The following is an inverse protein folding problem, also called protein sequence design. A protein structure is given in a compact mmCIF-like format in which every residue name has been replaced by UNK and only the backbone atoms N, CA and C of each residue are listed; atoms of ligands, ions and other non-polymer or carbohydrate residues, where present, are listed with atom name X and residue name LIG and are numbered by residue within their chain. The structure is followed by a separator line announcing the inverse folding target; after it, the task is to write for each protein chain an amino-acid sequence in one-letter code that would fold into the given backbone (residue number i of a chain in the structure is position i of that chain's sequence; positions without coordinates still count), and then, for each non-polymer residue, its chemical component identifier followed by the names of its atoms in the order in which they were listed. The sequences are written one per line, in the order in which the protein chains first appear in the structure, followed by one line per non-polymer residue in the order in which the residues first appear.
data_IF_046292558665
#
_entry.id   IF_046292558665
#
_cell.length_a   1.000
_cell.length_b   1.000
_cell.length_c   1.000
_cell.angle_alpha   90.00
_cell.angle_beta   90.00
_cell.angle_gamma   90.00
#
_symmetry.space_group_name_H-M   'P 1'
#
loop_
_entity.id
_entity.type
_entity.pdbx_description
1 polymer ?
#
# COMPACT_ATOMS: atom_id res chain seq x y z
N UNK A 1 19.74 -7.04 -26.97
CA UNK A 1 18.24 -7.88 -26.05
C UNK A 1 17.63 -6.88 -24.84
N UNK A 2 15.49 -6.89 -25.51
CA UNK A 2 14.88 -6.12 -24.53
C UNK A 2 15.08 -6.69 -23.66
N UNK A 3 15.59 -5.84 -22.35
CA UNK A 3 15.12 -6.88 -20.52
C UNK A 3 13.58 -6.96 -20.72
N UNK A 4 13.44 -8.30 -20.31
CA UNK A 4 11.62 -8.36 -20.01
C UNK A 4 11.60 -7.51 -18.67
N UNK A 5 10.31 -6.99 -18.79
CA UNK A 5 9.88 -5.59 -18.38
C UNK A 5 8.60 -5.46 -18.79
N UNK A 6 8.34 -4.19 -18.16
CA UNK A 6 6.94 -3.54 -18.45
C UNK A 6 6.94 -3.00 -20.08
N UNK A 7 5.60 -2.74 -20.53
CA UNK A 7 5.73 -2.36 -22.04
C UNK A 7 6.52 -1.08 -22.19
N UNK A 8 5.76 -0.27 -21.26
CA UNK A 8 7.23 0.94 -21.46
C UNK A 8 6.89 1.83 -19.93
N UNK A 9 7.10 2.84 -19.54
CA UNK A 9 7.75 3.15 -18.15
C UNK A 9 6.44 3.63 -17.69
N UNK A 10 5.47 3.95 -18.07
CA UNK A 10 4.30 4.30 -17.79
C UNK A 10 4.02 3.69 -16.23
N UNK A 11 3.90 4.35 -15.32
CA UNK A 11 3.19 3.64 -14.06
C UNK A 11 2.33 4.92 -13.29
N UNK A 12 0.90 3.91 -12.68
CA UNK A 12 0.20 5.24 -12.33
C UNK A 12 0.12 4.81 -10.81
N UNK A 13 -0.17 3.70 -10.50
CA UNK A 13 -0.45 2.89 -9.19
C UNK A 13 -0.15 1.44 -8.85
N UNK A 14 0.03 1.43 -8.16
CA UNK A 14 0.53 -0.61 -7.55
C UNK A 14 -0.11 -1.14 -6.19
N UNK A 15 -0.56 -2.40 -6.45
CA UNK A 15 -1.01 -3.07 -5.54
C UNK A 15 0.02 -4.40 -5.48
N UNK A 16 0.41 -4.84 -4.37
CA UNK A 16 0.71 -6.41 -4.13
C UNK A 16 -0.30 -7.31 -4.15
N UNK A 17 0.04 -8.58 -4.49
CA UNK A 17 -1.18 -9.81 -4.14
C UNK A 17 -0.07 -10.77 -3.95
N UNK A 18 0.10 -11.45 -3.04
CA UNK A 18 0.32 -13.05 -2.80
C UNK A 18 2.01 -12.48 -2.97
N UNK A 19 2.95 -13.12 -4.28
CA UNK A 19 3.93 -13.07 -4.51
C UNK A 19 3.63 -12.35 -5.80
N UNK A 20 2.91 -11.03 -6.18
CA UNK A 20 2.48 -10.77 -7.10
C UNK A 20 2.74 -9.16 -7.02
N UNK A 21 2.85 -8.41 -7.86
CA UNK A 21 2.53 -6.87 -8.34
C UNK A 21 1.74 -6.48 -9.49
N UNK A 22 0.44 -5.81 -9.06
CA UNK A 22 -0.15 -5.27 -10.56
C UNK A 22 0.20 -3.79 -10.53
N UNK A 23 0.21 -3.29 -11.80
CA UNK A 23 1.02 -1.94 -11.79
C UNK A 23 -0.50 -1.26 -13.11
N UNK A 24 -0.73 -0.10 -12.85
CA UNK A 24 -2.09 0.29 -13.70
C UNK A 24 -1.08 1.25 -14.76
N UNK A 25 -1.31 1.33 -15.87
CA UNK A 25 -0.49 1.66 -16.48
C UNK A 25 -1.21 3.09 -17.74
N UNK A 26 -2.26 3.58 -17.01
CA UNK A 26 -3.27 4.79 -17.53
C UNK A 26 -2.60 5.99 -17.11
N UNK A 27 -3.72 6.64 -16.81
CA UNK A 27 -3.10 8.50 -16.50
C UNK A 27 -4.49 9.38 -16.96
N UNK A 28 -4.21 10.38 -16.54
CA UNK A 28 -5.09 11.59 -16.61
C UNK A 28 -3.88 13.02 -16.23
N UNK A 29 -4.17 13.94 -17.33
CA UNK A 29 -2.82 15.23 -17.11
C UNK A 29 -3.18 16.26 -15.56
N UNK A 30 -2.71 16.86 -15.55
CA UNK A 30 -2.73 17.67 -13.73
C UNK A 30 -4.17 18.56 -14.50
N UNK A 31 -5.00 19.06 -15.43
CA UNK A 31 -6.02 19.28 -15.83
C UNK A 31 -7.17 18.45 -15.96
N UNK A 32 -6.65 17.46 -15.58
CA UNK A 32 -8.21 16.37 -15.46
C UNK A 32 -8.45 15.87 -16.80
N UNK A 33 -7.60 15.78 -17.51
CA UNK A 33 -8.07 15.21 -18.96
C UNK A 33 -7.30 13.96 -19.05
N UNK A 34 -8.54 12.90 -20.01
CA UNK A 34 -8.19 11.76 -20.04
C UNK A 34 -6.47 11.93 -21.26
N UNK A 35 -5.84 10.71 -20.92
CA UNK A 35 -4.71 10.25 -21.72
C UNK A 35 -4.68 9.66 -23.35
N UNK A 36 -5.89 8.62 -23.19
CA UNK A 36 -6.45 7.38 -24.14
C UNK A 36 -5.24 6.49 -24.34
N UNK A 37 -4.66 6.46 -22.82
CA UNK A 37 -3.34 5.11 -22.84
C UNK A 37 -4.19 4.00 -22.90
N UNK A 38 -4.14 2.89 -24.10
CA UNK A 38 -4.53 1.53 -23.97
C UNK A 38 -3.49 0.85 -23.48
N UNK A 39 -2.73 0.97 -22.36
CA UNK A 39 -1.42 0.19 -21.88
C UNK A 39 -2.23 -1.06 -21.28
N UNK A 40 -3.03 -0.05 -20.28
CA UNK A 40 -3.92 -1.36 -19.22
C UNK A 40 -3.37 -1.30 -18.25
N UNK A 41 -2.90 -2.78 -17.81
CA UNK A 41 -1.82 -3.03 -16.76
C UNK A 41 -1.11 -4.03 -16.49
N UNK A 42 0.50 -3.97 -15.83
CA UNK A 42 1.42 -4.66 -15.80
C UNK A 42 1.24 -5.99 -14.78
N UNK A 43 1.50 -6.96 -14.50
CA UNK A 43 1.59 -7.71 -13.76
C UNK A 43 3.23 -8.75 -13.59
N UNK A 44 3.97 -8.30 -12.88
CA UNK A 44 4.77 -9.12 -12.29
C UNK A 44 4.74 -9.99 -11.29
N UNK A 45 5.25 -11.28 -11.62
CA UNK A 45 5.36 -12.57 -10.92
C UNK A 45 6.03 -13.36 -11.09
N UNK A 46 7.28 -13.85 -9.93
CA UNK A 46 8.70 -14.82 -9.92
C UNK A 46 9.46 -14.32 -11.16
N UNK A 47 9.89 -12.80 -11.29
CA UNK A 47 10.74 -12.18 -11.99
C UNK A 47 10.12 -12.26 -13.63
N UNK A 48 9.02 -12.56 -14.04
CA UNK A 48 8.14 -12.26 -15.38
C UNK A 48 7.31 -11.29 -15.08
N UNK A 49 7.79 -10.36 -15.97
CA UNK A 49 6.38 -9.66 -16.49
C UNK A 49 5.20 -9.94 -17.74
N UNK A 50 3.78 -9.52 -17.64
CA UNK A 50 2.79 -9.65 -18.29
C UNK A 50 2.56 -8.74 -18.67
N UNK A 51 2.09 -8.16 -19.59
CA UNK A 51 1.43 -6.67 -19.92
C UNK A 51 -0.08 -7.25 -20.75
N UNK A 52 -1.06 -6.83 -20.23
CA UNK A 52 -2.51 -7.14 -21.01
C UNK A 52 -2.73 -6.14 -22.11
N UNK A 53 -1.73 -5.11 -22.77
CA UNK A 53 -2.10 -4.62 -23.89
C UNK A 53 -1.27 -5.57 -24.90
N UNK A 54 -1.12 -6.89 -24.94
CA UNK A 54 -0.56 -7.92 -25.28
C UNK A 54 -1.46 -8.59 -25.88
N UNK A 55 -2.74 -9.00 -24.67
CA UNK A 55 -3.72 -10.07 -24.84
C UNK A 55 -5.09 -9.40 -24.86
N UNK A 56 -5.82 -9.92 -26.24
CA UNK A 56 -6.98 -9.61 -26.59
C UNK A 56 -8.17 -9.64 -25.14
N UNK A 57 -8.45 -10.50 -24.96
CA UNK A 57 -8.83 -10.79 -23.76
C UNK A 57 -8.48 -10.41 -22.32
N UNK A 58 -7.16 -9.52 -22.03
CA UNK A 58 -6.82 -9.65 -20.41
C UNK A 58 -7.78 -8.69 -20.15
N UNK A 59 -7.70 -7.39 -21.00
CA UNK A 59 -8.64 -5.81 -21.03
C UNK A 59 -9.46 -5.66 -21.96
N UNK A 60 -10.58 -5.27 -22.29
CA UNK A 60 -11.58 -5.20 -23.08
C UNK A 60 -12.44 -3.61 -22.97
N UNK A 61 -11.84 -2.84 -23.88
CA UNK A 61 -12.65 -1.65 -23.77
C UNK A 61 -12.36 -0.85 -22.43
N UNK A 62 -11.44 -0.77 -22.10
CA UNK A 62 -10.98 -0.13 -20.93
C UNK A 62 -9.40 0.89 -21.69
N UNK A 63 -9.22 2.43 -21.17
CA UNK A 63 -8.60 3.23 -21.54
C UNK A 63 -8.08 4.04 -20.19
N UNK A 64 -6.89 4.51 -20.05
CA UNK A 64 -6.70 4.96 -18.85
C UNK A 64 -6.63 4.52 -17.28
N UNK A 65 -6.17 2.94 -17.54
CA UNK A 65 -6.39 3.02 -16.08
C UNK A 65 -5.41 3.26 -15.10
N UNK A 66 -5.76 3.83 -13.89
CA UNK A 66 -5.47 4.65 -12.95
C UNK A 66 -5.39 4.13 -11.94
N UNK A 67 -5.98 3.36 -11.41
CA UNK A 67 -6.01 2.53 -10.05
C UNK A 67 -6.86 1.19 -9.45
N UNK A 68 -6.36 0.64 -8.70
CA UNK A 68 -5.86 -0.65 -8.54
C UNK A 68 -6.47 -1.50 -7.27
N UNK A 69 -7.46 -2.60 -6.81
CA UNK A 69 -7.87 -2.44 -5.90
C UNK A 69 -7.82 -4.13 -5.62
N UNK A 70 -6.79 -4.82 -4.64
CA UNK A 70 -7.15 -5.91 -4.62
C UNK A 70 -7.92 -6.57 -3.61
N UNK A 71 -8.81 -7.42 -3.66
CA UNK A 71 -9.97 -8.30 -2.91
C UNK A 71 -8.95 -9.18 -1.84
N UNK A 72 -9.06 -9.15 -0.83
CA UNK A 72 -7.69 -9.94 0.05
C UNK A 72 -8.15 -11.30 0.39
N UNK A 73 -9.45 -11.25 0.32
CA UNK A 73 -10.45 -12.59 0.26
C UNK A 73 -10.70 -13.61 -0.65
N UNK A 74 -10.19 -12.99 -1.74
CA UNK A 74 -10.30 -14.08 -3.28
C UNK A 74 -9.28 -13.46 -3.80
N UNK A 75 -9.08 -13.80 -5.03
CA UNK A 75 -8.18 -13.59 -6.67
C UNK A 75 -9.10 -11.82 -7.27
N UNK A 76 -9.47 -11.77 -6.79
CA UNK A 76 -10.58 -10.73 -7.55
C UNK A 76 -9.35 -9.07 -7.45
N UNK A 77 -9.30 -8.87 -8.96
CA UNK A 77 -8.78 -7.58 -8.79
C UNK A 77 -10.46 -6.41 -9.72
N UNK A 78 -10.12 -5.50 -9.31
CA UNK A 78 -10.66 -4.26 -9.69
C UNK A 78 -9.61 -3.32 -9.98
N UNK A 79 -10.40 -2.79 -11.34
CA UNK A 79 -9.56 -1.85 -12.08
C UNK A 79 -10.36 -0.56 -12.21
N UNK A 80 -9.98 0.49 -11.85
CA UNK A 80 -10.51 2.10 -12.54
C UNK A 80 -10.01 2.46 -13.47
N UNK A 81 -11.02 3.41 -13.83
CA UNK A 81 -10.17 4.26 -15.14
C UNK A 81 -10.71 4.97 -15.10
N UNK A 82 -10.01 6.23 -15.35
CA UNK A 82 -10.39 7.92 -16.32
C UNK A 82 -11.08 7.73 -17.23
N UNK A 83 -12.56 7.50 -17.20
CA UNK A 83 -13.39 7.42 -18.59
C UNK A 83 -14.31 6.15 -19.13
N UNK A 84 -13.76 5.42 -18.67
CA UNK A 84 -14.54 3.82 -19.02
C UNK A 84 -14.76 2.93 -17.98
N UNK A 85 -15.33 3.28 -16.16
CA UNK A 85 -15.83 2.65 -15.37
C UNK A 85 -14.94 1.36 -14.82
N UNK A 86 -15.18 0.55 -14.58
CA UNK A 86 -14.83 -0.45 -13.64
C UNK A 86 -14.21 -1.43 -14.58
N UNK A 87 -13.33 -2.42 -14.11
CA UNK A 87 -13.32 -3.43 -14.51
C UNK A 87 -12.80 -4.67 -13.60
N UNK A 88 -13.54 -5.78 -13.58
CA UNK A 88 -13.11 -7.16 -12.65
C UNK A 88 -11.97 -7.96 -13.59
N UNK A 89 -11.11 -8.22 -12.69
CA UNK A 89 -10.38 -9.20 -13.21
C UNK A 89 -10.25 -10.36 -12.82
N UNK A 90 -10.63 -12.02 -13.01
CA UNK A 90 -10.26 -12.73 -12.33
C UNK A 90 -8.87 -13.81 -13.39
N UNK A 91 -7.80 -14.46 -12.95
CA UNK A 91 -7.01 -15.26 -13.64
C UNK A 91 -6.65 -14.57 -14.67
N UNK A 92 -5.80 -13.13 -14.82
CA UNK A 92 -5.44 -11.98 -15.38
C UNK A 92 -6.29 -11.35 -16.84
N UNK A 93 -7.71 -12.18 -16.72
CA UNK A 93 -8.37 -11.27 -17.69
C UNK A 93 -9.99 -10.63 -17.20
N UNK A 94 -10.42 -10.14 -17.96
CA UNK A 94 -11.65 -9.36 -17.79
C UNK A 94 -12.71 -10.07 -17.56
N UNK A 95 -13.51 -10.08 -16.51
CA UNK A 95 -14.68 -11.09 -16.55
C UNK A 95 -15.94 -10.17 -16.08
N UNK A 96 -15.68 -8.65 -16.14
CA UNK A 96 -16.98 -8.24 -15.99
C UNK A 96 -16.29 -6.65 -16.33
N UNK A 97 -16.94 -5.50 -16.85
CA UNK A 97 -16.98 -4.42 -17.01
C UNK A 97 -17.99 -3.73 -16.10
N UNK A 98 -18.26 -2.69 -15.51
CA UNK A 98 -19.24 -1.59 -15.07
C UNK A 98 -18.81 -0.22 -15.44
N UNK A 99 -19.94 0.49 -15.96
CA UNK A 99 -20.46 1.83 -16.10
C UNK A 99 -21.91 2.12 -15.84
N UNK A 100 -22.03 3.32 -16.78
CA UNK A 100 -23.77 3.92 -16.72
C UNK A 100 -24.49 3.06 -16.83
N UNK A 101 -24.26 2.08 -18.09
CA UNK A 101 -25.07 1.23 -18.36
C UNK A 101 -25.61 -0.19 -17.94
N UNK A 102 -25.41 -0.50 -16.60
CA UNK A 102 -25.37 -1.48 -15.82
C UNK A 102 -24.78 -1.64 -14.52
N UNK A 103 -24.76 -0.42 -14.23
CA UNK A 103 -24.52 0.04 -12.37
C UNK A 103 -24.84 1.39 -11.81
N UNK A 104 -24.54 1.81 -11.14
CA UNK A 104 -24.89 3.22 -10.53
C UNK A 104 -24.20 4.35 -10.80
N UNK A 105 -23.03 4.04 -11.71
CA UNK A 105 -21.69 4.39 -12.35
C UNK A 105 -22.47 5.63 -12.86
N UNK A 106 -22.31 6.84 -12.61
CA UNK A 106 -22.67 8.09 -13.65
C UNK A 106 -21.71 8.61 -14.51
N UNK A 107 -22.05 8.94 -15.81
CA UNK A 107 -21.11 9.80 -16.58
C UNK A 107 -20.67 11.15 -16.09
N UNK A 108 -20.25 11.61 -16.39
CA UNK A 108 -19.54 13.32 -16.26
C UNK A 108 -20.52 13.69 -17.51
N UNK A 109 -20.16 15.57 -17.16
CA UNK A 109 -20.96 16.31 -18.09
C UNK A 109 -20.02 16.05 -19.99
N UNK A 110 -19.05 14.97 -19.92
CA UNK A 110 -17.98 14.66 -21.23
C UNK A 110 -18.92 13.44 -21.44
N UNK A 111 -19.59 12.81 -20.98
CA UNK A 111 -20.27 11.91 -21.23
C UNK A 111 -18.76 10.42 -20.88
N UNK A 112 -18.13 10.63 -19.84
CA UNK A 112 -17.15 9.81 -19.01
C UNK A 112 -17.48 9.14 -17.85
N UNK A 113 -17.23 7.96 -17.39
CA UNK A 113 -17.42 7.21 -16.50
C UNK A 113 -16.02 6.89 -15.75
N UNK A 114 -16.16 7.84 -15.12
CA UNK A 114 -14.91 7.96 -13.99
C UNK A 114 -14.73 7.58 -12.88
N UNK A 115 -13.83 6.27 -12.58
CA UNK A 115 -13.31 5.96 -11.31
C UNK A 115 -12.12 5.95 -10.47
N UNK A 116 -12.18 6.85 -9.79
CA UNK A 116 -10.81 7.37 -9.71
C UNK A 116 -10.71 6.55 -7.83
N UNK A 117 -11.00 5.87 -7.58
CA UNK A 117 -10.71 5.20 -6.44
C UNK A 117 -11.73 4.39 -6.09
N UNK A 118 -11.42 3.14 -5.16
CA UNK A 118 -11.72 2.26 -4.75
C UNK A 118 -11.52 1.67 -3.16
N UNK A 119 -12.27 0.96 -2.48
CA UNK A 119 -12.46 0.67 -1.14
C UNK A 119 -13.14 -0.38 -0.97
N UNK A 120 -12.86 -1.46 -0.37
CA UNK A 120 -13.39 -2.75 0.18
C UNK A 120 -13.69 -2.50 1.64
N UNK A 121 -14.88 -2.38 2.17
CA UNK A 121 -15.93 -2.38 3.31
C UNK A 121 -15.47 -3.97 4.08
N UNK A 122 -15.66 -3.70 6.02
CA UNK A 122 -15.82 -5.23 6.18
C UNK A 122 -16.55 -5.86 5.66
N UNK A 123 -17.59 -5.82 5.17
CA UNK A 123 -18.94 -6.63 4.67
C UNK A 123 -18.45 -7.12 2.90
N UNK A 124 -16.86 -6.86 2.97
CA UNK A 124 -16.62 -7.08 1.05
C UNK A 124 -17.65 -6.26 0.11
N UNK A 125 -18.59 -5.19 0.71
CA UNK A 125 -19.04 -4.14 -0.72
C UNK A 125 -17.95 -3.25 -0.73
N UNK A 126 -17.98 -3.22 -2.28
CA UNK A 126 -16.79 -2.58 -3.20
C UNK A 126 -17.83 -0.97 -3.18
N UNK A 127 -16.85 0.06 -2.13
CA UNK A 127 -16.94 1.66 -2.57
C UNK A 127 -15.87 2.03 -3.60
N UNK A 128 -17.11 2.91 -4.26
CA UNK A 128 -16.33 3.23 -5.56
C UNK A 128 -16.48 5.14 -5.97
N UNK A 129 -15.37 5.87 -6.45
CA UNK A 129 -15.53 7.44 -6.06
C UNK A 129 -15.94 7.79 -7.95
N UNK A 130 -16.92 8.12 -7.77
CA UNK A 130 -17.43 8.31 -8.97
C UNK A 130 -17.01 9.92 -9.78
N UNK A 131 -16.05 10.55 -9.97
CA UNK A 131 -15.50 11.80 -10.48
C UNK A 131 -16.69 12.64 -11.08
N UNK A 132 -16.67 13.90 -10.41
CA UNK A 132 -17.37 14.92 -12.25
C UNK A 132 -18.34 14.66 -12.03
N UNK A 133 -19.36 13.93 -11.17
CA UNK A 133 -20.78 13.28 -11.17
C UNK A 133 -21.14 14.20 -9.31
N UNK A 134 -22.58 14.55 -9.68
CA UNK A 134 -23.67 15.03 -8.20
C UNK A 134 -23.58 13.51 -7.18
N UNK A 135 -23.80 12.53 -8.10
CA UNK A 135 -23.44 11.17 -6.93
C UNK A 135 -21.78 10.53 -7.22
N UNK A 136 -21.10 11.53 -6.55
CA UNK A 136 -19.70 11.00 -6.54
C UNK A 136 -19.43 10.03 -5.86
N UNK A 137 -20.34 9.27 -5.34
CA UNK A 137 -19.94 7.66 -4.53
C UNK A 137 -21.00 6.76 -4.97
N UNK A 138 -20.60 5.72 -5.30
CA UNK A 138 -21.36 4.18 -5.53
C UNK A 138 -20.88 3.49 -4.33
N UNK A 139 -21.94 2.50 -4.46
CA UNK A 139 -21.41 1.08 -3.62
C UNK A 139 -21.90 -0.44 -4.70
N UNK A 140 -20.91 -1.23 -4.89
CA UNK A 140 -21.59 -2.46 -5.37
C UNK A 140 -21.90 -3.49 -4.02
N UNK A 141 -22.80 -3.97 -3.51
CA UNK A 141 -22.85 -4.82 -2.48
C UNK A 141 -22.60 -5.89 -2.89
N UNK A 142 -22.45 -6.83 -1.78
CA UNK A 142 -22.24 -8.26 -1.92
C UNK A 142 -23.19 -9.10 -2.56
N UNK A 143 -24.42 -8.75 -2.38
CA UNK A 143 -25.59 -9.10 -3.63
C UNK A 143 -25.77 -9.02 -5.36
N UNK A 144 -24.53 -8.22 -5.26
CA UNK A 144 -24.57 -7.84 -6.46
C UNK A 144 -25.69 -6.66 -6.78
N UNK A 145 -26.05 -5.91 -5.88
CA UNK A 145 -27.15 -4.70 -6.28
C UNK A 145 -25.94 -3.46 -6.16
N UNK A 146 -26.40 -2.39 -6.76
CA UNK A 146 -25.98 -0.88 -6.62
C UNK A 146 -26.42 -0.28 -6.09
N UNK A 147 -25.79 1.13 -5.04
CA UNK A 147 -26.17 1.73 -4.81
C UNK A 147 -25.47 3.59 -5.11
N UNK A 148 -26.15 4.90 -5.23
CA UNK A 148 -25.38 6.19 -5.39
C UNK A 148 -26.11 6.83 -4.22
N UNK A 149 -24.26 7.85 -3.96
CA UNK A 149 -25.06 8.65 -3.45
C UNK A 149 -24.72 10.03 -3.39
N UNK A 150 -25.01 11.07 -3.28
CA UNK A 150 -24.55 12.64 -2.91
C UNK A 150 -23.56 12.57 -1.56
N UNK A 151 -22.38 13.22 -1.83
CA UNK A 151 -21.77 13.29 -0.89
C UNK A 151 -21.57 14.93 -0.42
N UNK A 152 -22.43 16.29 -1.24
CA UNK A 152 -22.06 17.36 -1.14
C UNK A 152 -20.52 17.64 -1.54
N UNK A 153 -19.94 17.00 -2.69
CA UNK A 153 -18.71 17.32 -3.75
C UNK A 153 -19.30 16.62 -4.97
N UNK A 154 -18.40 16.73 -6.40
CA UNK A 154 -18.83 16.04 -7.20
C UNK A 154 -17.17 15.46 -7.31
N UNK A 155 -16.10 15.54 -7.03
CA UNK A 155 -14.68 15.88 -7.09
C UNK A 155 -14.39 14.49 -5.78
N UNK A 156 -14.41 12.96 -5.87
CA UNK A 156 -14.01 12.34 -5.42
C UNK A 156 -12.61 11.82 -5.58
N UNK A 157 -11.37 11.25 -5.65
CA UNK A 157 -10.49 10.72 -6.19
C UNK A 157 -10.07 9.05 -5.49
N UNK A 158 -8.84 8.75 -4.94
CA UNK A 158 -8.46 7.85 -4.40
C UNK A 158 -9.28 7.55 -2.57
N UNK A 159 -9.19 6.48 -2.46
CA UNK A 159 -9.97 6.03 -0.92
C UNK A 159 -9.81 5.16 -0.21
N UNK A 160 -9.98 4.84 0.95
CA UNK A 160 -9.49 3.95 1.88
C UNK A 160 -10.99 3.87 2.57
N UNK A 161 -10.75 2.65 3.14
CA UNK A 161 -11.50 2.21 4.46
C UNK A 161 -11.30 1.97 5.91
N UNK A 162 -11.04 2.69 7.08
CA UNK A 162 -10.76 2.35 8.26
C UNK A 162 -11.67 1.30 9.03
N UNK A 163 -10.93 0.67 10.01
CA UNK A 163 -11.67 -0.52 10.87
C UNK A 163 -12.89 0.01 11.32
N UNK A 164 -13.34 1.07 11.52
CA UNK A 164 -15.13 1.42 11.74
C UNK A 164 -16.05 1.55 10.25
N UNK A 165 -15.06 1.09 9.40
CA UNK A 165 -15.87 1.38 8.05
C UNK A 165 -16.29 2.43 7.35
N UNK A 166 -15.62 3.44 7.89
CA UNK A 166 -15.58 5.06 7.58
C UNK A 166 -14.64 5.17 6.45
N UNK A 167 -15.30 5.77 5.51
CA UNK A 167 -14.24 5.95 3.78
C UNK A 167 -13.95 7.24 4.33
N UNK A 168 -12.71 7.30 3.78
CA UNK A 168 -11.63 7.89 3.57
C UNK A 168 -11.32 8.69 2.11
N UNK A 169 -11.62 9.59 1.61
CA UNK A 169 -11.27 10.20 -0.08
C UNK A 169 -11.28 11.30 0.12
N UNK A 170 -9.59 11.36 -0.57
CA UNK A 170 -8.87 12.68 -1.68
C UNK A 170 -10.43 13.46 -2.29
N UNK A 171 -10.23 14.66 -1.82
CA UNK A 171 -11.13 15.73 -3.03
C UNK A 171 -10.21 16.20 -3.47
N UNK A 172 -9.68 15.96 -5.08
CA UNK A 172 -8.27 16.72 -5.57
C UNK A 172 -8.63 17.98 -5.73
N UNK A 173 -9.96 18.06 -6.47
CA UNK A 173 -9.78 19.75 -6.81
C UNK A 173 -11.42 20.46 -6.49
N UNK A 174 -11.94 21.31 -7.23
CA UNK A 174 -13.11 22.62 -6.71
C UNK A 174 -13.10 23.01 -5.45
N UNK A 175 -13.90 23.61 -5.25
CA UNK A 175 -13.87 24.11 -3.67
C UNK A 175 -13.81 23.60 -2.46
N UNK A 176 -13.84 21.95 -2.76
CA UNK A 176 -14.37 21.15 -1.23
C UNK A 176 -12.24 20.82 -1.28
N UNK A 177 -10.88 21.18 -1.85
CA UNK A 177 -9.85 20.26 -1.61
C UNK A 177 -9.56 19.88 -0.09
N UNK A 178 -9.21 18.72 0.06
CA UNK A 178 -8.87 18.18 1.01
C UNK A 178 -9.33 16.39 1.15
N UNK A 179 -8.96 16.03 2.40
CA UNK A 179 -10.03 14.79 2.56
C UNK A 179 -11.33 14.76 3.04
N UNK A 180 -12.20 13.89 2.46
CA UNK A 180 -13.82 14.12 2.76
C UNK A 180 -14.10 12.67 3.45
N UNK A 181 -14.18 12.30 5.10
CA UNK A 181 -14.68 11.52 5.77
C UNK A 181 -16.07 11.29 5.35
N UNK A 182 -16.66 10.11 5.31
CA UNK A 182 -17.68 9.64 5.05
C UNK A 182 -18.27 7.73 5.73
N UNK A 183 -19.27 8.42 6.19
CA UNK A 183 -20.15 6.94 7.42
C UNK A 183 -21.46 6.70 6.63
N UNK A 184 -22.05 5.76 6.49
CA UNK A 184 -23.21 5.18 5.97
C UNK A 184 -23.79 5.10 7.41
N UNK A 185 -24.93 5.65 7.98
CA UNK A 185 -26.10 5.77 8.75
C UNK A 185 -26.99 4.63 9.00
N UNK A 186 -27.47 4.68 9.53
CA UNK A 186 -28.74 3.12 10.13
C UNK A 186 -29.40 3.66 8.95
N UNK A 187 -30.33 4.90 8.71
CA UNK A 187 -30.95 5.28 7.35
C UNK A 187 -30.71 5.03 5.92
N UNK A 188 -29.08 4.35 5.64
CA UNK A 188 -28.62 4.25 4.76
C UNK A 188 -28.65 5.36 3.77
N UNK A 189 -28.03 6.47 4.57
CA UNK A 189 -27.73 7.62 4.15
C UNK A 189 -26.02 7.66 4.63
N UNK A 190 -25.63 8.66 3.53
CA UNK A 190 -23.99 9.12 4.23
C UNK A 190 -23.91 10.48 4.89
N UNK A 191 -23.34 10.59 6.00
CA UNK A 191 -22.91 11.49 6.95
C UNK A 191 -21.29 12.01 6.22
N UNK A 192 -21.13 13.21 6.18
CA UNK A 192 -19.49 13.27 5.55
C UNK A 192 -19.07 14.31 6.33
N UNK A 193 -17.75 14.30 6.58
CA UNK A 193 -17.06 15.86 6.63
C UNK A 193 -16.29 16.02 6.09
N UNK A 194 -15.55 17.65 5.42
CA UNK A 194 -14.64 17.87 4.86
C UNK A 194 -13.58 18.18 5.69
N UNK A 195 -12.07 17.99 5.68
CA UNK A 195 -11.41 17.86 6.41
C UNK A 195 -10.14 19.13 5.51
N UNK A 196 -9.90 19.72 6.15
CA UNK A 196 -8.90 20.58 5.69
C UNK A 196 -7.72 21.29 6.72
N UNK A 197 -6.95 22.13 5.76
CA UNK A 197 -5.73 22.76 6.40
C UNK A 197 -6.40 23.93 7.46
N UNK A 198 -7.53 23.98 8.16
CA UNK A 198 -7.76 24.84 9.34
C UNK A 198 -8.13 23.76 10.67
N UNK A 199 -7.59 24.60 11.93
CA UNK A 199 -7.63 24.35 13.04
C UNK A 199 -9.42 23.53 13.52
N UNK A 200 -9.72 22.87 13.98
CA UNK A 200 -10.88 22.61 14.12
C UNK A 200 -11.77 21.96 12.63
N UNK A 201 -11.24 21.87 11.64
CA UNK A 201 -11.57 21.51 10.40
C UNK A 201 -10.67 20.41 9.90
N UNK A 202 -9.80 19.69 10.01
CA UNK A 202 -9.01 18.58 9.80
C UNK A 202 -7.38 18.74 10.18
N UNK A 203 -6.80 20.36 10.23
CA UNK A 203 -5.45 19.95 10.81
C UNK A 203 -4.61 19.83 9.49
N UNK A 204 -4.84 19.51 8.34
CA UNK A 204 -3.56 19.35 7.24
C UNK A 204 -3.13 20.19 7.07
N UNK A 205 -1.70 19.72 6.62
CA UNK A 205 -0.49 20.84 6.92
C UNK A 205 -0.73 21.81 5.17
N UNK A 206 -1.85 20.91 4.24
CA UNK A 206 -1.93 21.82 3.12
C UNK A 206 -2.90 20.94 2.27
N UNK A 207 -4.00 21.82 1.69
CA UNK A 207 -5.64 21.02 1.42
C UNK A 207 -4.78 20.24 -0.18
N UNK A 208 -3.96 20.71 -0.76
CA UNK A 208 -3.53 19.62 -1.65
C UNK A 208 -3.40 18.07 -1.62
N UNK A 209 -4.29 17.41 -1.06
CA UNK A 209 -3.69 16.04 -0.62
C UNK A 209 -3.37 15.10 -2.02
N UNK A 210 -2.45 14.15 -2.30
CA UNK A 210 -2.24 13.99 -2.91
C UNK A 210 -1.84 12.01 -2.41
N UNK A 211 -1.54 11.89 -1.46
CA UNK A 211 -1.92 10.03 -0.98
C UNK A 211 -2.35 10.12 0.69
N UNK A 212 -3.17 8.89 0.85
CA UNK A 212 -4.02 8.63 1.90
C UNK A 212 -3.88 7.11 2.40
N UNK A 213 -3.26 6.38 3.35
CA UNK A 213 -3.09 5.69 3.73
C UNK A 213 -4.01 5.44 5.20
N UNK A 214 -4.27 3.81 5.57
CA UNK A 214 -4.89 3.34 6.97
C UNK A 214 -3.83 2.38 7.09
N UNK A 215 -3.30 2.74 8.56
CA UNK A 215 -2.10 1.90 8.50
C UNK A 215 -2.59 0.77 9.81
N UNK A 216 -1.79 0.20 10.46
CA UNK A 216 -2.17 -1.23 11.32
C UNK A 216 -2.44 -1.12 12.41
N UNK A 217 -2.56 0.14 13.05
CA UNK A 217 -2.81 0.67 14.31
C UNK A 217 -4.48 1.49 14.16
N UNK A 218 -4.71 1.74 12.97
CA UNK A 218 -5.95 2.16 12.47
C UNK A 218 -6.07 3.47 11.95
N UNK A 219 -4.11 3.89 12.30
CA UNK A 219 -4.06 5.52 11.77
C UNK A 219 -4.52 5.89 10.55
N UNK A 220 -4.74 7.07 10.49
CA UNK A 220 -5.35 7.80 8.99
C UNK A 220 -3.80 8.66 8.37
N UNK A 221 -2.58 8.26 7.84
CA UNK A 221 -1.31 8.90 7.15
C UNK A 221 -2.05 9.98 5.94
N UNK A 222 -2.09 11.01 5.82
CA UNK A 222 -2.74 12.17 5.18
C UNK A 222 -1.11 12.67 4.34
N UNK A 223 -0.67 11.98 3.53
CA UNK A 223 0.02 13.04 2.55
C UNK A 223 -0.11 14.05 1.61
N UNK A 224 0.37 15.42 1.58
CA UNK A 224 0.28 16.56 1.32
C UNK A 224 1.22 16.97 0.15
N UNK A 225 1.35 18.02 -0.65
CA UNK A 225 2.01 19.28 -1.35
C UNK A 225 3.24 19.87 0.19
N UNK A 226 2.53 19.36 1.34
CA UNK A 226 3.35 20.29 2.30
C UNK A 226 3.46 19.05 3.23
N UNK A 227 3.73 17.92 3.03
CA UNK A 227 4.62 16.92 3.83
C UNK A 227 3.09 16.33 4.70
N UNK A 228 3.20 15.62 5.59
CA UNK A 228 2.43 14.59 6.41
C UNK A 228 1.30 15.41 7.26
N UNK A 229 0.56 14.44 7.91
CA UNK A 229 -0.12 14.33 8.41
C UNK A 229 -1.08 13.18 9.30
N UNK A 230 -0.79 12.74 10.04
CA UNK A 230 -2.03 11.39 11.00
C UNK A 230 -3.32 12.15 12.10
N UNK A 231 -4.23 11.37 10.99
CA UNK A 231 -5.60 11.13 12.42
C UNK A 231 -5.05 10.22 13.45
N UNK A 232 -4.86 10.26 14.60
CA UNK A 232 -4.32 9.58 15.86
C UNK A 232 -5.63 8.71 15.90
N UNK A 233 -6.74 9.29 15.84
CA UNK A 233 -8.24 8.70 16.60
C UNK A 233 -9.20 9.22 15.27
N UNK A 234 -9.27 7.90 14.19
CA UNK A 234 -10.32 8.27 13.20
C UNK A 234 -11.62 8.41 13.54
N UNK A 235 -12.35 7.80 14.68
CA UNK A 235 -13.21 7.27 15.17
C UNK A 235 -13.90 8.92 15.86
N UNK A 236 -13.25 9.73 15.80
CA UNK A 236 -13.47 11.00 16.58
C UNK A 236 -14.17 11.79 15.42
N UNK A 237 -13.59 11.91 13.67
CA UNK A 237 -13.84 12.72 12.55
C UNK A 237 -14.74 13.24 12.64
N UNK A 238 -15.96 12.82 13.02
CA UNK A 238 -17.25 13.46 13.06
C UNK A 238 -17.70 13.79 14.52
N UNK A 239 -17.12 14.21 15.12
CA UNK A 239 -17.46 14.56 16.53
C UNK A 239 -16.85 16.31 16.85
N UNK A 240 -15.70 16.23 15.88
CA UNK A 240 -15.09 17.41 15.29
C UNK A 240 -14.40 18.30 16.33
N UNK A 241 -13.94 19.37 16.57
CA UNK A 241 -12.65 19.90 17.36
C UNK A 241 -11.34 19.41 17.37
N UNK A 242 -10.58 20.18 18.17
CA UNK A 242 -9.19 19.91 18.00
C UNK A 242 -8.62 18.57 17.87
N UNK A 243 -9.09 17.78 18.74
CA UNK A 243 -8.78 16.26 18.87
C UNK A 243 -9.65 15.59 17.90
N UNK A 244 -10.00 15.71 16.66
CA UNK A 244 -10.48 15.49 15.31
C UNK A 244 -9.38 15.96 14.16
N UNK A 245 -8.77 16.59 14.66
CA UNK A 245 -7.62 17.15 13.74
C UNK A 245 -6.09 16.48 13.28
N UNK A 246 -6.03 16.54 12.07
CA UNK A 246 -4.39 15.73 11.86
C UNK A 246 -3.33 16.41 12.72
N UNK A 247 -2.27 15.74 13.29
CA UNK A 247 -1.30 16.13 13.64
C UNK A 247 -0.03 15.97 12.84
N UNK A 248 1.09 17.07 12.54
CA UNK A 248 2.36 16.94 11.95
C UNK A 248 3.19 16.36 12.95
N UNK A 249 3.81 15.01 12.95
CA UNK A 249 4.83 14.60 13.31
C UNK A 249 5.88 15.04 13.70
N UNK A 250 6.32 15.97 14.28
CA UNK A 250 7.64 16.16 15.10
C UNK A 250 8.73 15.43 15.57
N UNK A 251 10.05 15.20 14.51
CA UNK A 251 11.05 14.41 14.90
C UNK A 251 12.28 15.44 15.34
N UNK A 252 12.77 14.89 16.53
CA UNK A 252 14.07 15.40 17.03
C UNK A 252 15.28 14.75 17.18
N UNK A 253 16.20 14.65 15.89
CA UNK A 253 17.33 13.66 16.09
C UNK A 253 18.92 14.24 16.99
N UNK A 254 18.16 15.24 17.55
CA UNK A 254 19.44 15.46 18.98
C UNK A 254 19.92 16.67 18.28
N UNK A 255 20.03 17.32 17.21
CA UNK A 255 20.84 18.61 16.65
C UNK A 255 19.77 19.66 16.01
N UNK A 256 18.62 19.08 15.31
CA UNK A 256 17.64 19.92 15.13
C UNK A 256 15.93 19.19 14.98
N UNK A 257 15.31 20.10 15.25
CA UNK A 257 13.99 19.51 15.53
C UNK A 257 12.71 20.19 14.55
N UNK A 258 12.42 19.55 13.46
CA UNK A 258 11.75 19.64 12.53
C UNK A 258 10.51 18.39 12.21
N UNK A 259 9.79 18.86 11.38
CA UNK A 259 8.32 18.41 10.82
C UNK A 259 8.69 16.87 9.87
N UNK A 260 8.46 15.77 10.22
CA UNK A 260 8.79 14.78 9.45
C UNK A 260 7.90 15.06 7.98
N UNK A 261 9.06 15.18 6.95
CA UNK A 261 9.04 15.03 5.58
C UNK A 261 7.91 16.78 5.18
N UNK A 262 8.04 17.82 6.14
CA UNK A 262 7.12 19.31 6.55
C UNK A 262 7.55 20.13 5.52
N UNK A 263 8.79 19.64 4.09
CA UNK A 263 8.75 20.32 3.13
C UNK A 263 8.83 19.06 1.98
N UNK A 264 8.30 18.35 1.92
CA UNK A 264 8.16 17.17 0.71
C UNK A 264 6.84 17.50 0.04
N UNK A 265 6.95 17.52 -1.34
CA UNK A 265 5.51 16.70 -2.02
C UNK A 265 5.40 15.20 -1.96
N UNK A 266 3.84 14.81 -1.01
CA UNK A 266 4.20 13.51 -0.72
C UNK A 266 3.11 13.13 -1.54
N UNK A 267 3.68 12.16 -3.14
CA UNK A 267 2.89 11.19 -3.87
C UNK A 267 1.95 10.22 -3.50
N UNK A 268 2.71 9.20 -2.85
CA UNK A 268 2.00 7.81 -2.29
C UNK A 268 2.44 7.37 -0.70
N UNK A 269 1.46 6.85 -0.52
CA UNK A 269 2.12 6.12 1.14
C UNK A 269 1.50 4.92 1.01
N UNK A 270 2.36 3.51 1.04
CA UNK A 270 2.01 2.03 1.69
C UNK A 270 2.57 2.04 2.93
N UNK A 271 2.34 1.05 3.45
CA UNK A 271 1.91 0.14 4.97
C UNK A 271 2.86 -0.93 4.61
N UNK A 272 3.83 -0.94 5.47
CA UNK A 272 4.25 -2.41 5.09
C UNK A 272 3.99 -3.49 6.18
N UNK A 273 5.04 -4.49 5.52
CA UNK A 273 4.30 -5.75 6.52
C UNK A 273 4.81 -5.72 8.18
N UNK A 274 5.32 -4.77 8.10
CA UNK A 274 5.96 -4.43 10.07
C UNK A 274 5.58 -2.44 10.27
N UNK A 275 4.07 -1.98 9.84
CA UNK A 275 3.69 -1.31 10.04
C UNK A 275 4.37 -0.13 9.57
N UNK A 276 5.65 -0.16 8.91
CA UNK A 276 6.80 0.92 8.60
C UNK A 276 5.70 2.32 7.23
N UNK A 277 6.12 2.90 7.34
CA UNK A 277 5.79 4.21 6.15
C UNK A 277 6.57 4.01 5.42
N UNK A 278 6.04 3.40 3.70
CA UNK A 278 6.77 3.94 2.44
C UNK A 278 6.44 4.93 1.84
N UNK A 279 7.12 5.98 1.87
CA UNK A 279 6.60 7.07 1.35
C UNK A 279 7.26 7.93 0.07
N UNK A 280 6.44 7.90 -1.09
CA UNK A 280 7.07 8.29 -2.19
C UNK A 280 7.04 10.16 -2.48
N UNK A 281 8.16 10.64 -3.03
CA UNK A 281 8.37 12.34 -3.06
C UNK A 281 8.86 12.57 -4.12
N UNK A 282 8.69 13.82 -4.72
CA UNK A 282 9.62 14.75 -5.25
C UNK A 282 10.75 13.93 -5.04
N UNK A 283 11.46 13.71 -4.30
CA UNK A 283 12.73 13.88 -3.86
C UNK A 283 13.51 12.44 -3.57
N UNK A 284 12.74 11.32 -3.73
CA UNK A 284 13.16 10.17 -3.59
C UNK A 284 11.91 9.13 -2.14
N UNK A 285 12.29 8.10 -2.15
CA UNK A 285 11.38 7.02 -1.84
C UNK A 285 12.28 7.26 -0.21
N UNK A 286 11.16 7.11 0.57
CA UNK A 286 11.30 7.38 2.26
C UNK A 286 10.41 6.31 3.31
N UNK A 287 11.81 5.26 3.80
CA UNK A 287 11.07 4.36 4.40
C UNK A 287 11.23 5.19 6.27
N UNK A 288 10.16 5.18 6.67
CA UNK A 288 9.65 5.54 8.48
C UNK A 288 9.27 4.71 9.23
N UNK A 289 9.52 4.87 10.42
CA UNK A 289 9.55 3.90 11.58
C UNK A 289 7.82 3.76 11.46
N UNK A 290 7.01 2.69 12.42
CA UNK A 290 5.53 2.50 12.76
C UNK A 290 4.93 3.74 12.92
N UNK A 291 5.72 4.66 13.61
CA UNK A 291 5.02 5.49 14.57
C UNK A 291 5.77 7.13 14.03
N UNK A 292 6.49 7.18 13.19
CA UNK A 292 6.64 8.37 12.65
C UNK A 292 8.05 8.98 13.30
N UNK A 293 8.72 8.18 14.21
CA UNK A 293 9.79 9.15 15.30
C UNK A 293 10.73 9.25 14.50
N UNK A 294 11.33 8.20 13.16
CA UNK A 294 12.21 8.54 12.33
C UNK A 294 12.65 7.76 11.17
N UNK A 295 13.65 8.41 10.13
CA UNK A 295 13.30 7.42 9.28
C UNK A 295 14.30 6.26 9.12
N UNK A 296 13.95 5.26 8.49
CA UNK A 296 14.86 4.03 8.66
C UNK A 296 16.16 4.55 7.09
N UNK A 297 15.36 4.67 5.97
CA UNK A 297 15.75 4.56 4.69
C UNK A 297 15.54 5.92 3.95
N UNK A 298 15.92 6.57 2.94
CA UNK A 298 15.88 7.26 2.31
C UNK A 298 16.86 7.19 0.83
N UNK A 299 16.21 6.67 -0.53
CA UNK A 299 16.52 6.36 -1.67
C UNK A 299 16.67 7.77 -2.41
N UNK A 300 17.40 7.93 -3.26
CA UNK A 300 17.46 8.58 -4.16
C UNK A 300 18.08 8.40 -5.36
N UNK A 301 18.44 9.30 -6.71
CA UNK A 301 19.06 8.42 -7.80
C UNK A 301 20.35 9.09 -7.64
N UNK A 302 20.58 9.74 -6.44
CA UNK A 302 22.43 9.69 -6.84
C UNK A 302 22.68 9.03 -5.55
N UNK A 303 21.78 8.28 -4.74
CA UNK A 303 22.56 7.63 -3.57
C UNK A 303 22.27 5.51 -3.86
N UNK A 304 20.96 5.41 -4.88
CA UNK A 304 20.59 4.10 -4.92
C UNK A 304 20.37 4.16 -6.54
N UNK A 305 19.67 3.03 -6.91
CA UNK A 305 19.88 2.67 -8.58
C UNK A 305 18.50 2.98 -8.69
N UNK A 306 17.60 3.85 -8.46
CA UNK A 306 16.50 4.16 -8.96
C UNK A 306 16.77 5.26 -10.01
N UNK A 307 15.81 5.05 -10.95
CA UNK A 307 15.80 5.72 -12.46
C UNK A 307 15.70 7.17 -12.24
N UNK A 308 14.74 7.67 -11.22
CA UNK A 308 14.54 9.12 -11.04
C UNK A 308 14.60 9.16 -9.29
N UNK A 309 14.35 10.23 -8.81
CA UNK A 309 14.14 10.65 -7.60
C UNK A 309 13.05 11.19 -7.31
N UNK A 310 11.87 11.62 -8.64
CA UNK A 310 10.82 11.53 -8.85
C UNK A 310 10.03 10.45 -8.41
N UNK A 311 9.53 10.06 -7.35
CA UNK A 311 8.49 8.73 -7.38
C UNK A 311 7.06 9.09 -7.33
N UNK A 312 6.24 8.47 -7.92
CA UNK A 312 5.19 8.38 -8.37
C UNK A 312 4.05 7.89 -7.35
N UNK A 313 4.44 6.32 -7.55
CA UNK A 313 3.92 5.40 -6.89
C UNK A 313 4.84 4.17 -5.88
N UNK A 314 3.88 4.08 -5.27
CA UNK A 314 4.60 2.34 -4.70
C UNK A 314 3.77 1.05 -4.55
N UNK A 315 4.38 0.37 -4.37
CA UNK A 315 4.09 -1.18 -4.12
C UNK A 315 4.73 -2.32 -3.44
N UNK A 316 3.78 -3.09 -2.64
CA UNK A 316 4.78 -4.00 -1.94
C UNK A 316 4.40 -5.21 -2.39
N UNK A 317 5.12 -6.30 -2.48
CA UNK A 317 4.07 -7.61 -2.49
C UNK A 317 4.58 -8.34 -1.16
N UNK A 318 3.46 -8.73 -0.43
CA UNK A 318 3.25 -8.81 0.68
C UNK A 318 3.85 -9.89 1.39
N UNK A 319 3.92 -11.12 0.26
CA UNK A 319 5.00 -12.34 0.94
C UNK A 319 6.22 -12.32 0.95
N UNK A 320 7.10 -11.53 -0.10
CA UNK A 320 8.01 -11.15 0.16
C UNK A 320 9.01 -9.88 0.65
N UNK A 321 8.25 -9.44 0.92
CA UNK A 321 8.65 -8.13 1.34
C UNK A 321 8.93 -6.59 -0.06
N UNK A 322 9.23 -7.41 -1.03
CA UNK A 322 9.78 -6.74 -1.64
C UNK A 322 9.02 -5.10 -2.10
N UNK A 323 9.44 -3.79 -2.68
CA UNK A 323 9.18 -2.71 -2.60
C UNK A 323 9.35 -2.49 -4.10
N UNK A 324 8.31 -1.84 -4.68
CA UNK A 324 7.98 -1.54 -6.54
C UNK A 324 7.73 0.09 -6.01
N UNK A 325 9.14 0.77 -6.66
CA UNK A 325 9.10 2.34 -7.22
C UNK A 325 8.39 2.42 -8.45
N UNK A 326 7.17 3.11 -8.32
CA UNK A 326 7.01 3.80 -10.02
C UNK A 326 7.90 5.29 -10.25
N UNK A 327 8.52 5.49 -11.29
CA UNK A 327 9.43 6.62 -11.65
C UNK A 327 8.93 7.03 -12.78
N UNK A 328 9.21 8.48 -13.45
CA UNK A 328 9.25 9.15 -14.29
C UNK A 328 9.60 8.25 -15.66
N UNK A 329 10.86 8.03 -14.89
CA UNK A 329 11.89 6.75 -15.98
C UNK A 329 11.67 5.42 -16.05
N UNK A 330 10.59 4.83 -15.19
CA UNK A 330 10.71 3.34 -14.89
C UNK A 330 10.12 3.04 -13.48
N UNK A 331 10.53 1.86 -13.84
CA UNK A 331 10.39 0.97 -12.22
C UNK A 331 11.28 0.63 -11.99
N UNK A 332 11.64 0.26 -10.28
CA UNK A 332 12.67 -0.26 -9.96
C UNK A 332 12.07 -1.04 -8.71
N UNK A 333 12.95 -1.79 -7.92
CA UNK A 333 12.60 -2.36 -7.02
C UNK A 333 13.79 -2.65 -6.05
N UNK A 334 13.32 -2.93 -4.94
CA UNK A 334 14.43 -3.04 -3.51
C UNK A 334 13.64 -4.06 -2.61
N UNK A 335 14.50 -5.21 -2.38
CA UNK A 335 14.12 -6.45 -1.37
C UNK A 335 14.18 -5.99 -0.20
N UNK A 336 12.71 -5.66 0.46
CA UNK A 336 12.65 -5.13 2.12
C UNK A 336 12.43 -6.71 2.70
N UNK A 337 12.74 -6.24 4.06
CA UNK A 337 12.91 -7.23 5.27
C UNK A 337 11.56 -7.35 5.95
N UNK A 338 10.65 -6.64 5.66
CA UNK A 338 9.34 -7.09 6.11
C UNK A 338 8.08 -7.31 5.36
N UNK A 339 7.56 -8.79 6.08
CA UNK A 339 6.67 -9.51 5.02
C UNK A 339 5.11 -9.03 5.72
N UNK A 340 3.93 -9.53 5.30
CA UNK A 340 2.90 -9.89 6.02
C UNK A 340 3.17 -10.66 6.73
N UNK A 341 2.49 -10.54 8.57
CA UNK A 341 2.69 -11.39 9.35
C UNK A 341 1.29 -12.33 9.23
N UNK A 342 1.28 -13.42 9.79
CA UNK A 342 0.32 -14.07 9.70
C UNK A 342 -0.11 -13.97 11.28
N UNK A 343 -1.65 -14.16 11.71
CA UNK A 343 -1.99 -14.58 13.28
C UNK A 343 -0.86 -16.00 13.63
N UNK A 344 -0.81 -16.88 13.15
CA UNK A 344 -0.05 -17.87 13.52
C UNK A 344 1.18 -18.34 12.14
N UNK A 345 1.90 -18.90 13.11
CA UNK A 345 2.99 -19.35 12.00
C UNK A 345 2.37 -20.38 11.03
N UNK A 346 3.13 -20.10 9.92
CA UNK A 346 2.57 -20.76 8.73
C UNK A 346 3.30 -21.05 7.68
N UNK A 347 3.64 -21.98 7.64
CA UNK A 347 4.69 -22.46 6.32
C UNK A 347 6.14 -21.76 6.29
N UNK A 348 6.68 -21.64 8.13
CA UNK A 348 7.92 -21.08 7.91
C UNK A 348 9.00 -21.64 7.48
N UNK A 349 9.67 -20.93 7.10
CA UNK A 349 10.74 -21.11 5.53
C UNK A 349 11.98 -20.42 6.39
N UNK A 350 13.06 -20.94 5.81
CA UNK A 350 14.63 -20.67 6.74
C UNK A 350 15.52 -20.81 5.23
N UNK A 351 16.12 -19.46 4.95
CA UNK A 351 16.82 -19.47 3.82
C UNK A 351 18.20 -18.66 3.68
N UNK A 352 19.26 -19.31 3.18
CA UNK A 352 19.74 -20.01 2.63
C UNK A 352 19.67 -21.75 3.38
N UNK A 353 19.31 -22.62 3.33
CA UNK A 353 19.05 -23.64 3.98
C UNK A 353 19.56 -24.99 2.96
N UNK A 354 20.98 -25.66 2.94
CA UNK A 354 21.87 -24.91 4.10
C UNK A 354 22.39 -23.73 3.90
N UNK A 355 22.79 -23.00 4.82
CA UNK A 355 24.02 -22.09 4.31
C UNK A 355 25.25 -22.60 4.40
N UNK A 356 25.97 -22.10 3.41
CA UNK A 356 27.35 -22.82 2.75
C UNK A 356 28.21 -22.02 2.89
N UNK A 357 29.59 -22.38 2.94
CA UNK A 357 31.01 -21.72 3.35
C UNK A 357 31.12 -20.15 3.22
N UNK A 358 30.87 -20.37 1.77
CA UNK A 358 30.94 -19.29 0.72
C UNK A 358 29.73 -18.05 0.88
N UNK A 359 28.69 -18.44 1.69
CA UNK A 359 27.53 -17.41 2.16
C UNK A 359 28.01 -16.60 3.33
N UNK A 360 28.04 -15.10 2.73
CA UNK A 360 27.89 -14.03 3.52
C UNK A 360 27.08 -13.19 3.65
N UNK A 361 26.08 -13.48 2.92
CA UNK A 361 24.41 -13.08 3.22
C UNK A 361 23.42 -13.07 4.35
N UNK A 362 22.60 -12.55 4.33
CA UNK A 362 21.63 -12.64 5.76
C UNK A 362 20.79 -14.26 5.64
N UNK A 363 20.53 -15.14 7.11
CA UNK A 363 19.56 -15.63 7.00
C UNK A 363 18.41 -15.32 7.42
N UNK A 364 17.44 -15.67 6.47
CA UNK A 364 15.72 -15.28 6.60
C UNK A 364 15.01 -16.25 6.66
N UNK A 365 14.16 -15.79 8.23
CA UNK A 365 12.93 -17.27 8.56
C UNK A 365 11.75 -16.14 7.83
N UNK A 366 10.67 -16.51 7.45
CA UNK A 366 9.92 -16.31 6.98
C UNK A 366 8.42 -16.64 7.40
N UNK A 367 7.35 -16.52 7.09
CA UNK A 367 6.09 -17.21 8.34
C UNK A 367 5.92 -17.12 9.44
N UNK A 368 5.81 -15.92 9.79
CA UNK A 368 6.37 -15.79 11.28
C UNK A 368 4.95 -15.09 11.59
N UNK A 369 4.58 -15.13 12.71
CA UNK A 369 3.83 -14.03 13.42
C UNK A 369 4.40 -12.67 13.78
N UNK A 370 3.29 -11.88 13.70
CA UNK A 370 4.37 -10.11 13.82
C UNK A 370 5.14 -10.28 15.21
N UNK A 371 5.81 -9.48 15.34
CA UNK A 371 6.69 -9.24 16.84
C UNK A 371 7.35 -10.41 17.36
N UNK A 372 6.95 -11.69 16.70
CA UNK A 372 7.40 -13.02 17.24
C UNK A 372 8.97 -12.95 17.57
N UNK A 373 9.39 -13.32 18.41
CA UNK A 373 10.85 -13.72 19.33
C UNK A 373 11.24 -14.88 18.68
N UNK A 374 12.50 -15.20 17.63
CA UNK A 374 13.33 -15.89 16.73
C UNK A 374 14.33 -16.60 17.98
N UNK A 375 14.43 -17.67 18.42
CA UNK A 375 15.48 -17.84 18.96
C UNK A 375 15.96 -19.08 18.59
N UNK A 376 17.59 -19.07 17.80
CA UNK A 376 18.35 -19.50 17.19
C UNK A 376 18.84 -20.50 18.19
N UNK A 377 18.72 -22.01 18.49
CA UNK A 377 19.67 -22.57 19.16
C UNK A 377 20.24 -24.08 18.69
N UNK A 378 21.24 -24.53 18.91
CA UNK A 378 21.97 -25.75 18.89
C UNK A 378 21.45 -26.90 19.21
N UNK A 379 22.01 -28.05 18.75
CA UNK A 379 21.21 -29.66 19.30
C UNK A 379 21.15 -29.65 20.54
N UNK A 380 21.64 -29.45 21.76
CA UNK A 380 21.71 -29.33 22.78
C UNK A 380 20.50 -28.34 23.73
N UNK A 381 20.13 -27.78 22.83
CA UNK A 381 19.28 -26.32 23.00
C UNK A 381 19.92 -24.98 23.77
N UNK A 382 21.02 -24.92 23.85
CA UNK A 382 21.27 -23.75 23.91
C UNK A 382 21.13 -22.79 22.65
N UNK A 383 20.74 -21.83 23.39
CA UNK A 383 20.28 -20.12 22.54
C UNK A 383 21.74 -19.67 21.62
N UNK A 384 21.78 -19.35 20.65
CA UNK A 384 23.17 -19.14 20.12
C UNK A 384 22.73 -17.40 19.70
N UNK A 385 21.62 -17.35 19.39
CA UNK A 385 21.29 -15.85 18.66
C UNK A 385 19.70 -15.87 19.11
N UNK A 386 18.95 -14.52 19.27
CA UNK A 386 17.67 -14.28 19.22
C UNK A 386 17.32 -12.94 18.62
N UNK A 387 16.41 -12.89 18.17
CA UNK A 387 16.07 -11.50 17.36
C UNK A 387 14.24 -11.78 17.07
N UNK A 388 13.74 -10.54 17.10
CA UNK A 388 12.47 -10.20 17.01
C UNK A 388 11.97 -9.94 15.48
N UNK A 389 10.91 -10.47 15.12
CA UNK A 389 10.91 -10.47 13.18
C UNK A 389 10.16 -9.44 13.05
N UNK A 390 10.17 -8.89 11.87
CA UNK A 390 9.97 -7.63 11.06
C UNK A 390 8.54 -7.55 10.10
N UNK A 391 7.45 -7.47 11.19
CA UNK A 391 6.44 -8.23 10.44
C UNK A 391 6.48 -9.56 10.52
N UNK A 392 6.19 -10.33 9.71
CA UNK A 392 6.18 -11.79 9.23
C UNK A 392 7.79 -12.46 8.76
N UNK A 393 8.54 -11.91 9.09
CA UNK A 393 9.93 -12.32 8.89
C UNK A 393 11.17 -11.70 10.04
N UNK A 394 12.42 -12.79 10.11
CA UNK A 394 13.02 -12.00 10.81
C UNK A 394 14.28 -12.42 10.37
N UNK A 395 15.77 -11.29 10.42
CA UNK A 395 16.51 -11.37 9.29
C UNK A 395 17.84 -11.94 10.48
N UNK A 396 18.55 -12.61 10.12
CA UNK A 396 19.49 -12.91 10.89
C UNK A 396 20.76 -12.85 9.85
N UNK A 397 21.92 -11.86 10.76
CA UNK A 397 23.47 -12.08 9.84
C UNK A 397 24.20 -13.23 10.07
N UNK A 398 23.68 -14.11 11.01
CA UNK A 398 24.69 -15.69 10.95
C UNK A 398 25.64 -15.39 11.94
N UNK A 399 25.33 -14.49 12.76
CA UNK A 399 26.73 -14.74 14.00
C UNK A 399 25.74 -14.99 15.58
N UNK A 400 26.69 -15.45 16.44
CA UNK A 400 25.89 -15.83 17.40
C UNK A 400 26.96 -14.61 17.93
N UNK A 401 25.65 -14.64 19.49
CA UNK A 401 26.09 -13.46 20.50
C UNK A 401 27.30 -12.92 20.78
N UNK A 402 28.32 -13.12 20.53
CA UNK A 402 29.79 -13.07 20.39
C UNK A 402 30.83 -12.51 19.27
N UNK A 403 29.54 -12.47 18.30
CA UNK A 403 30.01 -11.57 17.19
C UNK A 403 30.57 -12.83 15.80
N UNK A 404 30.56 -14.26 16.44
CA UNK A 404 31.16 -15.25 15.79
C UNK A 404 30.25 -15.90 15.07
N UNK A 405 31.19 -16.57 13.95
CA UNK A 405 30.08 -17.63 13.07
C UNK A 405 30.15 -18.96 13.63
N UNK A 406 28.44 -19.09 13.83
CA UNK A 406 28.69 -20.40 14.47
C UNK A 406 29.24 -21.19 13.40
N UNK A 407 29.29 -22.76 14.25
CA UNK A 407 29.82 -24.07 13.70
C UNK A 407 28.73 -25.00 13.32
N UNK A 408 29.65 -25.96 11.57
CA UNK A 408 29.00 -26.60 11.00
C UNK A 408 28.49 -27.58 11.95
N UNK A 409 26.81 -27.86 11.59
CA UNK A 409 25.81 -28.38 12.65
C UNK A 409 24.35 -28.12 11.87
N UNK A 410 23.38 -28.44 12.85
CA UNK A 410 21.75 -28.53 12.71
C UNK A 410 21.57 -27.07 13.74
N UNK A 411 20.93 -26.68 13.77
CA UNK A 411 20.66 -25.75 14.36
C UNK A 411 19.29 -25.61 14.71
N UNK A 412 18.38 -25.30 15.53
CA UNK A 412 16.63 -25.16 15.78
C UNK A 412 16.29 -23.94 15.98
N UNK A 413 15.17 -23.67 14.94
CA UNK A 413 14.51 -22.36 15.12
C UNK A 413 13.07 -22.27 15.92
N UNK A 414 13.16 -21.56 16.85
CA UNK A 414 11.98 -21.60 17.81
C UNK A 414 11.40 -20.23 17.64
N UNK A 415 10.50 -20.09 17.61
CA UNK A 415 9.22 -18.71 17.35
C UNK A 415 8.67 -19.14 18.45
N UNK A 416 8.29 -17.60 19.08
CA UNK A 416 6.91 -17.50 19.73
C UNK A 416 6.33 -16.17 19.73
N UNK A 417 4.95 -15.96 19.62
CA UNK A 417 4.87 -14.66 20.02
C UNK A 417 4.55 -13.85 21.27
N UNK A 418 3.72 -12.88 21.63
CA UNK A 418 4.07 -12.06 23.25
C UNK A 418 3.16 -13.35 24.07
N UNK A 419 2.58 -13.78 23.33
CA UNK A 419 1.37 -14.98 24.05
C UNK A 419 1.62 -16.43 24.45
N UNK A 420 2.47 -16.88 23.80
CA UNK A 420 2.54 -18.32 23.47
C UNK A 420 4.10 -18.83 24.05
N UNK A 421 4.28 -20.12 24.04
CA UNK A 421 5.37 -21.09 24.19
C UNK A 421 6.31 -20.75 23.27
N UNK A 422 7.58 -20.94 23.06
CA UNK A 422 8.37 -21.10 22.07
C UNK A 422 7.86 -22.68 20.83
N UNK A 423 7.97 -22.15 20.15
CA UNK A 423 7.30 -23.23 19.09
C UNK A 423 8.81 -23.77 18.31
N UNK A 424 8.58 -24.95 18.11
CA UNK A 424 9.89 -25.60 16.98
C UNK A 424 9.29 -25.49 15.82
N UNK A 425 9.72 -23.96 15.07
CA UNK A 425 9.14 -23.57 13.82
C UNK A 425 9.77 -24.27 12.52
N UNK A 426 11.21 -24.71 12.67
CA UNK A 426 11.73 -24.86 11.64
C UNK A 426 13.60 -25.61 11.88
N UNK A 427 14.24 -25.90 11.06
CA UNK A 427 15.56 -26.48 11.14
C UNK A 427 16.21 -25.87 10.01
N UNK A 428 17.62 -25.45 10.54
CA UNK A 428 18.84 -24.74 9.82
C UNK A 428 20.25 -25.54 9.44
N UNK A 429 20.38 -25.98 8.53
CA UNK A 429 21.61 -26.75 8.32
C UNK A 429 23.21 -25.34 7.91
N UNK A 430 23.94 -25.34 8.83
CA UNK A 430 25.34 -24.61 8.70
C UNK A 430 26.39 -25.44 8.54
N UNK A 431 26.89 -25.17 7.35
CA UNK A 431 27.98 -25.77 6.76
C UNK A 431 29.41 -24.64 6.51
N UNK A 432 30.16 -25.02 7.33
CA UNK A 432 31.63 -24.18 7.35
C UNK A 432 32.65 -24.91 7.30
#
# INVERSE_FOLDING_TARGET
VKPVGPFDVTNFDMMGQGNKMWVTAGGYTTAFAPTYSDRGFYLYEDGNWFNSSKSSDALVGMTDVTNILVNPNNDEIWLGSFGRGLAQIVNQKQVARFDHTNSTIKSDPADRDIALGMALDSKGNLWVSNYGTSKALAVKKTDNTWSDYSVGTSSLGEMIVDESDQLWAIAPRTSSIGVVAMKETANGTIQRRLLTSGENNGGLPNNNVKAIAVDKDNEIWVGTEAGIAVFYNPSLVFEGGKNADAQQIVIDDGNDVGVLLGNEVVNDIKIDGANRKWIATNNGAWLVKEDGSGIILHFTSENSPLPSSLINCIGIVPNTGEVFFGTSEGIASFRGDATEASMLHKNTLVFPNPVHPQYEGPITITGLPEDATVKIADVAGRVVYELIATGGTAVWDGLDFNGNKPKTGVYLIYSANKDDEDSLVSKLLIVR
#
